data_IF_517090836550
#
_entry.id   IF_517090836550
#
_cell.length_a   1.000
_cell.length_b   1.000
_cell.length_c   1.000
_cell.angle_alpha   90.00
_cell.angle_beta   90.00
_cell.angle_gamma   90.00
#
_symmetry.space_group_name_H-M   'P 1'
#
loop_
_entity.id
_entity.type
_entity.pdbx_description
1 polymer ?
#
# COMPACT_ATOMS: atom_id res chain seq x y z
N UNK A 1 -14.78 -14.15 5.11
CA UNK A 1 -14.70 -14.35 7.12
C UNK A 1 -13.28 -14.45 7.72
N UNK A 2 -13.06 -13.37 8.51
CA UNK A 2 -11.49 -13.77 8.69
C UNK A 2 -11.63 -13.82 9.93
N UNK A 3 -10.19 -14.74 10.29
CA UNK A 3 -10.26 -15.77 11.81
C UNK A 3 -9.38 -14.83 12.73
N UNK A 4 -8.77 -15.15 13.72
CA UNK A 4 -7.84 -14.64 14.48
C UNK A 4 -6.64 -14.72 14.21
N UNK A 5 -6.11 -16.07 13.37
CA UNK A 5 -5.34 -16.45 12.54
C UNK A 5 -4.75 -14.89 11.85
N UNK A 6 -5.94 -14.77 10.83
CA UNK A 6 -5.52 -13.90 9.98
C UNK A 6 -5.37 -12.34 10.30
N UNK A 7 -6.52 -12.30 11.35
CA UNK A 7 -6.00 -10.84 12.19
C UNK A 7 -4.65 -10.47 12.60
N UNK A 8 -4.56 -11.94 13.25
CA UNK A 8 -2.61 -11.94 14.09
C UNK A 8 -1.51 -11.62 12.58
N UNK A 9 -1.64 -12.04 11.84
CA UNK A 9 -0.65 -12.42 10.73
C UNK A 9 -1.21 -11.12 10.75
N UNK A 10 -2.24 -10.51 9.70
CA UNK A 10 -2.68 -9.26 9.06
C UNK A 10 -1.90 -8.21 9.71
N UNK A 11 -1.74 -7.64 11.31
CA UNK A 11 -1.81 -6.97 11.60
C UNK A 11 -0.08 -6.59 12.25
N UNK A 12 0.26 -8.08 12.05
CA UNK A 12 1.92 -8.00 12.01
C UNK A 12 2.88 -7.47 10.71
N UNK A 13 2.01 -7.98 9.62
CA UNK A 13 2.44 -7.50 8.36
C UNK A 13 2.30 -5.94 8.11
N UNK A 14 0.52 -5.41 8.57
CA UNK A 14 0.89 -4.15 8.16
C UNK A 14 1.80 -2.94 9.33
N UNK A 15 2.08 -3.73 10.39
CA UNK A 15 3.05 -2.75 11.36
C UNK A 15 4.43 -3.18 10.57
N UNK A 16 4.75 -4.23 9.69
CA UNK A 16 6.22 -4.48 9.64
C UNK A 16 6.23 -3.52 8.17
N UNK A 17 5.14 -3.43 7.08
CA UNK A 17 5.11 -2.54 5.94
C UNK A 17 5.08 -0.90 6.39
N UNK A 18 3.82 -0.38 7.45
CA UNK A 18 3.24 0.38 7.55
C UNK A 18 3.56 1.20 8.97
N UNK A 19 4.42 0.43 9.53
CA UNK A 19 5.05 1.10 11.02
C UNK A 19 3.22 1.18 12.21
N UNK A 20 2.51 0.80 11.72
CA UNK A 20 1.20 0.46 12.88
C UNK A 20 0.97 -0.88 12.22
N UNK A 21 -0.41 -1.30 13.27
CA UNK A 21 -1.00 -2.54 13.23
C UNK A 21 -2.41 -2.47 11.96
N UNK A 22 -2.66 -0.75 12.10
CA UNK A 22 -3.75 -1.03 10.87
C UNK A 22 -3.30 -0.78 9.21
N UNK A 23 -2.03 -0.22 9.57
CA UNK A 23 -1.36 0.11 8.05
C UNK A 23 -2.19 0.95 7.27
N UNK A 24 -2.30 1.23 6.40
CA UNK A 24 -3.71 2.36 5.68
C UNK A 24 -4.41 2.15 6.06
N UNK A 25 -5.58 1.58 6.74
CA UNK A 25 -6.51 1.82 7.44
C UNK A 25 -6.92 2.69 8.57
N UNK A 26 -6.05 2.85 8.66
CA UNK A 26 -5.12 3.66 10.50
C UNK A 26 -6.39 4.77 10.58
N UNK A 27 -6.73 5.33 9.34
CA UNK A 27 -7.83 6.73 9.53
C UNK A 27 -8.96 6.51 8.98
N UNK A 28 -9.24 5.38 8.88
CA UNK A 28 -10.95 4.81 8.55
C UNK A 28 -11.86 5.91 9.16
N UNK A 29 -12.61 6.47 9.07
CA UNK A 29 -13.20 7.23 10.09
C UNK A 29 -14.58 6.22 10.46
N UNK A 30 -14.82 6.21 11.83
CA UNK A 30 -15.20 5.27 12.35
C UNK A 30 -16.79 5.70 13.35
N UNK A 31 -18.03 5.63 13.54
CA UNK A 31 -18.99 6.35 13.90
C UNK A 31 -19.09 6.15 15.53
N UNK A 32 -18.80 5.05 16.04
CA UNK A 32 -18.46 4.98 17.30
C UNK A 32 -17.61 3.57 17.90
N UNK A 33 -16.98 3.70 19.09
CA UNK A 33 -15.67 3.16 19.42
C UNK A 33 -15.65 1.47 19.44
N UNK A 34 -17.08 0.73 18.83
CA UNK A 34 -17.37 -0.49 18.53
C UNK A 34 -17.32 -0.62 17.54
N UNK A 35 -16.64 -0.06 16.18
CA UNK A 35 -16.90 0.47 14.70
C UNK A 35 -15.49 -0.67 14.42
N UNK A 36 -15.52 -2.03 13.78
CA UNK A 36 -14.61 -2.67 13.82
C UNK A 36 -13.85 -2.45 12.08
N UNK A 37 -14.86 -1.75 11.51
CA UNK A 37 -14.30 -1.88 10.02
C UNK A 37 -12.19 -1.58 9.96
N UNK A 38 -11.88 -0.52 10.52
CA UNK A 38 -10.52 -0.39 10.37
C UNK A 38 -9.74 -1.87 10.58
N UNK A 39 -10.20 -2.80 11.96
CA UNK A 39 -9.98 -4.14 11.38
C UNK A 39 -9.98 -4.73 10.72
N UNK A 40 -11.39 -5.13 10.53
CA UNK A 40 -11.53 -5.71 9.44
C UNK A 40 -10.93 -5.61 7.95
N UNK A 41 -10.72 -4.88 7.81
CA UNK A 41 -9.83 -4.14 6.36
C UNK A 41 -8.66 -4.57 6.59
N UNK A 42 -7.91 -4.75 7.27
CA UNK A 42 -6.35 -4.57 7.77
C UNK A 42 -6.54 -6.10 7.96
N UNK A 43 -7.51 -6.90 8.60
CA UNK A 43 -7.32 -8.46 8.08
C UNK A 43 -7.93 -9.16 6.95
N UNK A 44 -8.49 -8.42 6.04
CA UNK A 44 -8.79 -8.37 4.72
C UNK A 44 -7.71 -8.43 3.78
N UNK A 45 -6.98 -7.06 3.62
CA UNK A 45 -5.90 -7.21 3.04
C UNK A 45 -4.71 -7.99 3.40
N UNK A 46 -3.93 -7.55 4.76
CA UNK A 46 -2.90 -8.08 4.98
C UNK A 46 -3.06 -9.31 5.68
N UNK A 47 -4.08 -9.66 6.19
CA UNK A 47 -4.14 -10.87 7.13
C UNK A 47 -4.79 -11.97 5.76
N UNK A 48 -5.24 -11.52 4.85
CA UNK A 48 -5.64 -12.65 3.91
C UNK A 48 -5.33 -12.56 2.26
N UNK A 49 -5.33 -11.35 1.96
CA UNK A 49 -4.81 -11.05 0.38
C UNK A 49 -3.84 -11.29 0.30
N UNK A 50 -2.99 -10.71 0.66
CA UNK A 50 -1.52 -10.67 1.06
C UNK A 50 -0.89 -12.39 1.36
N UNK A 51 -1.24 -12.79 1.88
CA UNK A 51 -0.60 -13.80 2.73
C UNK A 51 -1.64 -15.17 2.33
N UNK A 52 -2.33 -15.28 2.66
CA UNK A 52 -2.85 -16.77 1.71
C UNK A 52 -4.11 -16.89 0.44
N UNK A 53 -3.53 -16.08 -0.84
CA UNK A 53 -4.09 -15.63 -1.98
C UNK A 53 -2.67 -15.87 -2.50
N UNK A 54 -2.39 -17.24 -2.86
CA UNK A 54 -0.94 -17.73 -3.32
C UNK A 54 -0.52 -17.60 -4.74
N UNK A 55 -1.10 -16.44 -5.47
CA UNK A 55 -0.98 -16.52 -6.85
C UNK A 55 0.05 -15.07 -7.24
N UNK A 56 -0.10 -14.03 -6.39
CA UNK A 56 0.41 -13.32 -6.20
C UNK A 56 1.42 -13.06 -5.13
N UNK A 57 2.45 -12.51 -5.38
CA UNK A 57 3.32 -12.22 -4.37
C UNK A 57 3.08 -10.97 -3.52
N UNK A 58 3.97 -10.42 -2.10
CA UNK A 58 3.84 -9.28 -2.25
C UNK A 58 4.33 -8.42 -2.85
N UNK A 59 5.89 -8.66 -3.51
CA UNK A 59 6.12 -7.68 -4.04
C UNK A 59 5.29 -6.88 -5.52
N UNK A 60 4.90 -7.98 -6.21
CA UNK A 60 3.55 -7.44 -7.19
C UNK A 60 2.41 -6.82 -6.75
N UNK A 61 2.24 -7.23 -5.34
CA UNK A 61 0.49 -6.63 -4.64
C UNK A 61 1.58 -5.20 -4.26
N UNK A 62 2.45 -4.92 -4.11
CA UNK A 62 3.22 -3.74 -3.75
C UNK A 62 3.11 -2.46 -5.01
N UNK A 63 3.51 -2.93 -5.72
CA UNK A 63 4.02 -2.46 -7.11
C UNK A 63 2.30 -2.04 -7.83
N UNK A 64 1.54 -3.20 -7.84
CA UNK A 64 0.22 -3.13 -8.17
C UNK A 64 -0.54 -2.00 -7.60
N UNK A 65 -0.14 -1.70 -6.27
CA UNK A 65 -0.90 -0.76 -5.85
C UNK A 65 -0.52 0.49 -6.07
N UNK A 66 0.85 0.63 -6.07
CA UNK A 66 2.26 1.95 -6.55
C UNK A 66 1.89 2.24 -8.11
N UNK A 67 1.16 1.23 -8.87
CA UNK A 67 0.52 1.88 -10.01
C UNK A 67 -0.67 2.47 -10.22
N UNK A 68 -1.52 1.76 -9.54
CA UNK A 68 -3.24 1.89 -9.51
C UNK A 68 -3.41 3.41 -8.65
N UNK A 69 -2.48 3.79 -7.71
CA UNK A 69 -2.66 4.84 -6.74
C UNK A 69 -1.77 5.88 -7.49
N UNK A 70 -1.08 5.75 -8.36
CA UNK A 70 -0.72 6.75 -9.34
C UNK A 70 -1.88 7.22 -10.42
N UNK A 71 -2.14 6.56 -11.31
CA UNK A 71 -3.30 6.51 -11.45
C UNK A 71 -4.51 7.13 -11.14
N UNK A 72 -5.24 7.03 -10.26
CA UNK A 72 -6.22 7.55 -9.47
C UNK A 72 -6.16 8.74 -8.24
N UNK A 73 -4.47 9.23 -9.02
CA UNK A 73 -3.95 10.55 -8.29
C UNK A 73 -4.29 10.49 -6.59
N UNK A 74 -4.21 9.57 -6.02
CA UNK A 74 -4.42 9.61 -4.59
C UNK A 74 -2.61 9.83 -3.73
N UNK A 75 -2.12 10.93 -3.88
CA UNK A 75 -0.72 11.06 -3.83
C UNK A 75 -0.35 11.07 -2.01
N UNK A 76 -1.58 10.97 -1.29
CA UNK A 76 -1.32 10.57 0.00
C UNK A 76 -0.76 8.77 0.39
N UNK A 77 -1.64 8.50 -0.12
CA UNK A 77 -1.90 7.11 0.11
C UNK A 77 -0.61 6.58 -0.88
N UNK A 78 -0.60 6.86 -2.17
CA UNK A 78 0.38 6.51 -2.48
C UNK A 78 1.85 6.80 -1.99
N UNK A 79 2.54 7.68 -1.27
CA UNK A 79 3.50 8.03 -0.29
C UNK A 79 3.47 6.93 0.17
N UNK A 80 2.50 6.53 1.24
CA UNK A 80 2.57 5.28 1.97
C UNK A 80 2.56 3.97 1.62
N UNK A 81 2.30 3.61 0.25
CA UNK A 81 2.57 2.45 -0.48
C UNK A 81 4.08 2.35 -1.00
N UNK A 82 4.45 3.73 -1.45
CA UNK A 82 6.22 3.94 -1.77
C UNK A 82 7.03 3.53 -0.23
N UNK A 83 6.86 4.25 0.53
CA UNK A 83 7.48 3.78 1.66
C UNK A 83 7.41 2.04 2.21
N UNK A 84 6.06 1.68 2.00
CA UNK A 84 6.10 0.33 2.11
C UNK A 84 6.73 -0.48 1.38
N UNK A 85 6.56 0.04 0.26
CA UNK A 85 7.33 -0.92 -0.70
C UNK A 85 9.06 -0.56 -0.81
N UNK A 86 9.57 0.62 -0.54
CA UNK A 86 10.79 0.80 0.04
C UNK A 86 11.43 -0.91 1.08
N UNK A 87 10.46 -0.50 2.40
CA UNK A 87 11.11 -1.16 3.39
C UNK A 87 10.47 -2.77 2.98
N UNK A 88 9.91 -3.25 2.20
CA UNK A 88 10.31 -4.28 1.67
C UNK A 88 10.76 -4.74 1.05
N UNK A 89 11.56 -4.22 0.35
CA UNK A 89 13.35 -4.15 -0.14
C UNK A 89 12.71 -4.25 -1.64
N UNK A 90 11.90 -3.19 -2.25
CA UNK A 90 11.51 -3.04 -3.66
C UNK A 90 12.46 -1.84 -3.63
N UNK A 91 13.62 -1.85 -5.14
CA UNK A 91 14.07 -0.71 -5.18
C UNK A 91 13.61 0.77 -5.67
N UNK A 92 14.55 1.30 -5.52
CA UNK A 92 13.67 2.83 -6.03
C UNK A 92 13.34 2.92 -7.33
N UNK A 93 14.34 1.95 -8.01
CA UNK A 93 14.38 2.23 -9.65
C UNK A 93 13.30 1.11 -10.17
N UNK A 94 12.68 0.36 -9.35
CA UNK A 94 11.32 -0.13 -9.37
C UNK A 94 10.32 0.13 -9.40
N UNK A 95 10.22 1.20 -8.54
CA UNK A 95 8.68 1.88 -8.27
C UNK A 95 8.68 3.01 -9.04
N UNK A 96 10.06 3.64 -9.24
CA UNK A 96 9.92 4.62 -10.34
C UNK A 96 9.43 3.89 -11.74
N UNK A 97 10.09 2.96 -11.83
CA UNK A 97 9.76 2.38 -13.60
C UNK A 97 7.99 2.29 -13.59
N UNK A 98 7.63 1.43 -12.45
CA UNK A 98 5.76 1.43 -12.48
C UNK A 98 5.43 2.62 -12.70
N UNK A 99 5.52 3.59 -11.83
CA UNK A 99 5.03 4.74 -12.17
C UNK A 99 4.84 6.05 -13.11
N UNK A 100 6.13 5.57 -14.18
CA UNK A 100 6.90 6.03 -15.26
C UNK A 100 5.58 5.29 -16.67
N UNK A 101 5.42 4.19 -16.28
CA UNK A 101 4.60 3.37 -17.10
C UNK A 101 3.03 3.37 -17.17
N UNK A 102 3.12 3.86 -15.91
CA UNK A 102 1.48 4.51 -16.04
C UNK A 102 1.09 5.88 -16.94
N UNK A 103 2.22 6.60 -17.40
CA UNK A 103 1.79 7.56 -18.19
C UNK A 103 1.10 7.52 -19.25
N UNK A 104 1.12 6.01 -19.90
CA UNK A 104 0.80 4.74 -20.97
C UNK A 104 -0.94 5.82 -20.66
N UNK A 105 -1.00 4.97 -19.77
CA UNK A 105 -2.31 4.43 -18.98
C UNK A 105 -3.56 6.16 -18.59
N UNK A 106 -2.51 6.61 -18.26
CA UNK A 106 -3.03 7.80 -17.12
C UNK A 106 -2.89 9.17 -17.94
N UNK A 107 -1.86 9.06 -18.48
CA UNK A 107 -0.97 10.47 -19.14
C UNK A 107 0.04 11.32 -18.08
N UNK A 108 1.04 11.81 -18.68
CA UNK A 108 2.32 12.36 -18.33
C UNK A 108 1.78 13.33 -17.13
N UNK A 109 0.55 14.43 -16.87
CA UNK A 109 0.89 15.13 -15.64
C UNK A 109 0.13 14.42 -14.78
N UNK A 110 -0.73 12.80 -14.43
CA UNK A 110 -0.73 11.96 -13.53
C UNK A 110 0.53 11.41 -13.15
N UNK A 111 1.24 11.12 -14.03
CA UNK A 111 2.42 10.29 -13.82
C UNK A 111 3.42 11.37 -13.05
N UNK A 112 3.57 12.45 -13.73
CA UNK A 112 4.58 13.31 -13.02
C UNK A 112 4.33 13.84 -11.63
N UNK A 113 3.14 13.54 -11.32
CA UNK A 113 2.57 13.94 -9.84
C UNK A 113 2.94 12.65 -9.27
N UNK A 114 2.83 11.39 -9.39
CA UNK A 114 3.16 10.21 -9.08
C UNK A 114 4.53 10.30 -8.72
N UNK A 115 5.65 10.70 -10.00
CA UNK A 115 6.81 10.56 -9.87
C UNK A 115 7.25 11.64 -8.73
N UNK A 116 6.85 13.04 -8.14
CA UNK A 116 7.33 14.00 -6.96
C UNK A 116 6.93 13.15 -5.65
N UNK A 117 5.58 12.67 -5.91
CA UNK A 117 5.33 12.16 -4.43
C UNK A 117 6.85 11.52 -4.03
N UNK A 118 7.21 10.18 -5.28
CA UNK A 118 8.36 9.35 -5.03
C UNK A 118 9.30 9.61 -4.84
N UNK A 119 9.97 11.09 -5.51
CA UNK A 119 11.18 11.91 -4.97
C UNK A 119 11.30 12.32 -3.86
N UNK A 120 9.96 12.72 -3.51
CA UNK A 120 10.27 13.23 -1.87
C UNK A 120 10.16 11.96 -1.07
N UNK A 121 9.52 11.01 -0.73
CA UNK A 121 10.02 9.60 -0.22
C UNK A 121 11.60 9.21 -0.43
N UNK A 122 12.01 9.52 -1.67
CA UNK A 122 13.15 8.85 -1.93
C UNK A 122 14.28 9.53 -1.07
N UNK A 123 13.71 11.19 -0.86
CA UNK A 123 15.11 12.20 -0.54
C UNK A 123 14.87 11.66 0.99
N UNK A 124 13.77 10.86 1.86
CA UNK A 124 13.37 10.62 3.22
C UNK A 124 14.63 9.78 3.47
N UNK A 125 15.07 8.74 2.63
CA UNK A 125 15.27 7.55 2.71
C UNK A 125 17.23 7.40 2.72
#
# INVERSE_FOLDING_TARGET
>A
MTTNSQYEKGTKLAEELFGNELGIFSDIPTLDPDDDLPNEATTFLYGYLMQERPHLDHKFRLLSAVGMLTCLGKSEMLEDWIKASIKYGISKEEIREVIISMSIYAGWPIANDGLKVAKTVFEQE
#
